data_IF_070399720358
#
_entry.id   IF_070399720358
#
_cell.length_a   1.000
_cell.length_b   1.000
_cell.length_c   1.000
_cell.angle_alpha   90.00
_cell.angle_beta   90.00
_cell.angle_gamma   90.00
#
_symmetry.space_group_name_H-M   'P 1'
#
loop_
_entity.id
_entity.type
_entity.pdbx_description
1 polymer ?
#
# COMPACT_ATOMS: atom_id res chain seq x y z
N UNK A 1 -19.80 -0.62 0.71
CA UNK A 1 -19.47 -1.02 2.17
C UNK A 1 -20.76 -1.97 2.89
N UNK A 2 -20.43 -2.20 3.72
CA UNK A 2 -21.21 -2.71 4.99
C UNK A 2 -21.26 -1.68 5.64
N UNK A 3 -22.91 -1.18 5.38
CA UNK A 3 -22.56 0.33 6.09
C UNK A 3 -23.08 0.17 7.44
N UNK A 4 -22.48 -1.13 8.66
CA UNK A 4 -22.84 -1.40 9.55
C UNK A 4 -21.98 -0.96 10.80
N UNK A 5 -22.16 0.28 11.39
CA UNK A 5 -21.25 0.54 12.74
C UNK A 5 -20.55 -0.33 13.00
N UNK A 6 -21.65 -1.32 14.10
CA UNK A 6 -21.26 -1.79 14.77
C UNK A 6 -20.04 -3.28 14.37
N UNK A 7 -20.10 -3.86 13.50
CA UNK A 7 -18.63 -4.28 12.27
C UNK A 7 -17.77 -3.38 12.60
N UNK A 8 -17.88 -2.17 11.97
CA UNK A 8 -16.72 -1.27 12.03
C UNK A 8 -16.42 -1.02 13.05
N UNK A 9 -16.62 -0.53 14.35
CA UNK A 9 -16.29 -0.47 15.64
C UNK A 9 -15.64 -2.11 16.33
N UNK A 10 -16.04 -2.79 15.81
CA UNK A 10 -15.43 -4.46 16.19
C UNK A 10 -14.16 -4.18 15.69
N UNK A 11 -14.16 -4.07 13.97
CA UNK A 11 -13.15 -4.15 13.84
C UNK A 11 -11.88 -3.09 14.19
N UNK A 12 -11.77 -2.11 14.09
CA UNK A 12 -11.29 -0.96 14.98
C UNK A 12 -10.72 -1.31 16.69
N UNK A 13 -11.89 -1.99 17.34
CA UNK A 13 -11.29 -2.78 18.68
C UNK A 13 -10.41 -3.58 18.54
N UNK A 14 -10.56 -4.98 17.52
CA UNK A 14 -9.42 -5.92 17.13
C UNK A 14 -8.26 -5.27 16.82
N UNK A 15 -8.33 -4.20 15.71
CA UNK A 15 -7.09 -3.14 15.10
C UNK A 15 -6.04 -2.75 16.38
N UNK A 16 -6.71 -1.99 17.45
CA UNK A 16 -6.52 -1.30 18.81
C UNK A 16 -5.85 -2.42 19.32
N UNK A 17 -6.38 -3.63 19.49
CA UNK A 17 -5.81 -3.98 20.97
C UNK A 17 -4.89 -5.79 20.10
N UNK A 18 -4.35 -5.58 18.99
CA UNK A 18 -3.20 -6.06 18.09
C UNK A 18 -1.78 -5.86 19.46
N UNK A 19 -1.21 -7.26 19.34
CA UNK A 19 -0.14 -7.38 19.69
C UNK A 19 1.08 -7.24 18.72
N UNK A 20 1.52 -6.55 18.18
CA UNK A 20 2.27 -6.76 17.04
C UNK A 20 3.72 -7.86 17.32
N UNK A 21 3.96 -8.21 18.56
CA UNK A 21 4.87 -9.33 18.38
C UNK A 21 3.87 -10.79 18.83
N UNK A 22 2.91 -10.54 18.54
CA UNK A 22 1.82 -11.91 18.96
C UNK A 22 0.83 -11.79 17.85
N UNK A 23 0.73 -12.34 16.69
CA UNK A 23 -0.36 -11.64 16.10
C UNK A 23 -1.50 -12.65 16.26
N UNK A 24 -1.31 -14.03 16.21
CA UNK A 24 -2.35 -15.43 16.38
C UNK A 24 -3.54 -15.03 17.08
N UNK A 25 -3.76 -14.41 18.15
CA UNK A 25 -4.69 -13.84 18.89
C UNK A 25 -5.87 -12.67 18.16
N UNK A 26 -4.58 -11.83 17.18
CA UNK A 26 -5.38 -10.95 16.34
C UNK A 26 -6.15 -11.42 15.01
N UNK A 27 -5.41 -12.39 15.01
CA UNK A 27 -5.54 -12.91 13.25
C UNK A 27 -6.79 -14.04 14.03
N UNK A 28 -6.76 -14.52 14.91
CA UNK A 28 -8.15 -15.69 15.43
C UNK A 28 -9.29 -14.48 15.31
N UNK A 29 -9.15 -13.43 16.25
CA UNK A 29 -10.34 -12.44 16.25
C UNK A 29 -10.68 -11.92 14.97
N UNK A 30 -9.89 -11.32 13.88
CA UNK A 30 -10.34 -10.84 12.56
C UNK A 30 -11.06 -12.81 11.87
N UNK A 31 -10.97 -13.82 11.55
CA UNK A 31 -11.21 -14.76 11.31
C UNK A 31 -12.49 -14.83 12.14
N UNK A 32 -12.73 -14.83 13.27
CA UNK A 32 -14.32 -14.72 13.56
C UNK A 32 -15.16 -14.13 13.35
N UNK A 33 -14.87 -12.65 13.09
CA UNK A 33 -15.35 -11.88 12.16
C UNK A 33 -15.61 -12.33 10.44
N UNK A 34 -14.59 -12.65 9.66
CA UNK A 34 -14.96 -13.09 8.72
C UNK A 34 -15.98 -14.22 8.24
N UNK A 35 -16.00 -15.24 9.73
CA UNK A 35 -16.93 -16.17 9.38
C UNK A 35 -18.12 -15.90 9.25
N UNK A 36 -18.75 -15.11 10.41
CA UNK A 36 -19.36 -14.35 10.17
C UNK A 36 -20.14 -13.24 9.02
N UNK A 37 -18.81 -12.57 8.37
CA UNK A 37 -19.12 -11.46 7.20
C UNK A 37 -18.10 -12.27 6.09
N UNK A 38 -17.87 -13.06 5.31
CA UNK A 38 -16.87 -13.95 4.57
C UNK A 38 -16.62 -13.22 3.27
N UNK A 39 -17.34 -12.57 2.59
CA UNK A 39 -17.28 -11.67 1.72
C UNK A 39 -17.27 -10.07 1.72
N UNK A 40 -17.33 -9.67 3.44
CA UNK A 40 -17.53 -8.16 3.43
C UNK A 40 -15.59 -7.36 3.33
N UNK A 41 -15.84 -6.68 1.98
CA UNK A 41 -14.35 -6.02 2.01
C UNK A 41 -13.48 -5.69 2.42
N UNK A 42 -13.82 -4.53 4.13
CA UNK A 42 -13.28 -4.09 5.21
C UNK A 42 -12.77 -5.35 6.16
N UNK A 43 -13.59 -6.68 6.24
CA UNK A 43 -13.07 -7.88 6.93
C UNK A 43 -11.88 -8.42 6.37
N UNK A 44 -12.19 -8.53 4.85
CA UNK A 44 -11.01 -9.48 4.08
C UNK A 44 -9.76 -8.52 4.47
N UNK A 45 -9.97 -7.12 4.30
CA UNK A 45 -8.91 -6.21 4.52
C UNK A 45 -8.42 -6.42 5.58
N UNK A 46 -8.99 -6.41 6.19
CA UNK A 46 -8.24 -6.40 7.81
C UNK A 46 -7.46 -7.58 8.35
N UNK A 47 -8.18 -8.96 7.71
CA UNK A 47 -7.61 -10.34 7.78
C UNK A 47 -6.59 -10.36 6.83
N UNK A 48 -6.23 -9.66 5.81
CA UNK A 48 -5.00 -9.69 5.15
C UNK A 48 -3.84 -9.09 5.84
N UNK A 49 -4.37 -7.65 6.22
CA UNK A 49 -3.14 -6.90 7.13
C UNK A 49 -2.50 -7.76 8.69
N UNK A 50 -3.52 -8.25 9.24
CA UNK A 50 -3.03 -8.96 10.44
C UNK A 50 -2.64 -10.10 9.83
N UNK A 51 -2.11 -10.87 8.49
CA UNK A 51 -1.70 -12.21 8.26
C UNK A 51 0.07 -11.33 7.73
N UNK A 52 -0.08 -9.84 6.91
CA UNK A 52 0.95 -9.31 6.47
C UNK A 52 1.94 -8.58 8.07
N UNK A 53 1.08 -8.29 8.87
CA UNK A 53 1.82 -8.08 10.27
C UNK A 53 2.64 -9.40 10.49
N UNK A 54 2.09 -10.42 10.52
CA UNK A 54 2.60 -11.27 10.67
C UNK A 54 4.01 -12.40 10.09
N UNK A 55 4.28 -11.70 8.87
CA UNK A 55 4.72 -12.47 7.98
C UNK A 55 4.41 -13.65 7.25
N UNK A 56 3.03 -13.51 7.12
CA UNK A 56 2.70 -14.63 5.91
C UNK A 56 1.61 -13.66 4.97
N UNK A 57 3.31 -13.40 4.05
CA UNK A 57 2.42 -12.64 3.10
C UNK A 57 1.94 -13.29 1.82
N UNK A 58 1.91 -14.53 1.87
CA UNK A 58 1.65 -15.19 0.51
C UNK A 58 -0.06 -15.20 1.20
N UNK A 59 -0.38 -15.66 2.15
CA UNK A 59 -1.94 -15.77 2.63
C UNK A 59 -2.12 -14.02 2.68
N UNK A 60 -1.78 -13.23 2.69
CA UNK A 60 -1.94 -11.74 2.80
C UNK A 60 -2.27 -11.06 1.63
N UNK A 61 -1.45 -11.36 0.69
CA UNK A 61 -2.11 -11.34 -0.59
C UNK A 61 -3.10 -11.99 -0.99
N UNK A 62 -3.55 -12.97 -0.52
CA UNK A 62 -4.93 -13.26 -1.07
C UNK A 62 -6.25 -12.70 -0.67
N UNK A 63 -6.40 -12.54 0.74
CA UNK A 63 -6.90 -11.51 1.53
C UNK A 63 -7.08 -10.12 0.82
N UNK A 64 -5.92 -9.47 0.17
CA UNK A 64 -5.94 -8.25 -0.21
C UNK A 64 -6.55 -8.62 -1.57
N UNK A 65 -6.87 -9.00 -2.30
CA UNK A 65 -6.56 -9.40 -3.73
C UNK A 65 -8.11 -9.57 -3.76
N UNK A 66 -9.06 -10.35 -2.76
CA UNK A 66 -10.18 -10.91 -2.44
C UNK A 66 -10.97 -9.59 -2.01
N UNK A 67 -10.65 -8.62 -1.18
CA UNK A 67 -10.95 -7.81 -0.52
C UNK A 67 -11.24 -6.47 -1.80
N UNK A 68 -10.23 -6.34 -2.86
CA UNK A 68 -10.34 -5.49 -3.82
C UNK A 68 -11.25 -6.14 -4.55
N UNK A 69 -11.69 -7.80 -5.23
CA UNK A 69 -12.52 -7.57 -6.39
C UNK A 69 -14.25 -7.80 -5.14
N UNK A 70 -14.10 -7.65 -3.82
CA UNK A 70 -15.57 -7.41 -3.43
C UNK A 70 -15.82 -5.86 -3.23
N UNK A 71 -15.22 -5.24 -3.37
CA UNK A 71 -15.69 -3.59 -3.83
C UNK A 71 -14.66 -3.06 -2.77
N UNK A 72 -13.82 -3.22 -2.08
CA UNK A 72 -13.17 -2.74 -1.20
C UNK A 72 -12.87 -0.84 -1.81
N UNK A 73 -13.68 0.26 -1.01
CA UNK A 73 -13.23 1.04 -1.46
C UNK A 73 -12.85 2.29 -0.54
N UNK A 74 -12.32 3.62 -0.89
CA UNK A 74 -12.26 5.02 -0.42
C UNK A 74 -10.39 4.63 0.32
N UNK A 75 -10.87 5.24 1.80
CA UNK A 75 -9.55 5.34 2.22
C UNK A 75 -8.74 3.34 2.40
N UNK A 76 -9.67 2.43 2.77
CA UNK A 76 -8.98 1.77 2.88
C UNK A 76 -8.60 0.67 1.38
N UNK A 77 -9.19 0.82 0.71
CA UNK A 77 -8.55 0.71 -0.85
C UNK A 77 -6.90 1.32 -1.43
N UNK A 78 -7.07 2.24 -1.07
CA UNK A 78 -5.62 3.17 -1.15
C UNK A 78 -4.74 2.51 0.07
N UNK A 79 -4.98 2.43 1.32
CA UNK A 79 -4.31 1.27 1.97
C UNK A 79 -4.04 0.17 1.32
N UNK A 80 -4.86 -0.75 0.87
CA UNK A 80 -5.13 -2.13 0.26
C UNK A 80 -3.79 -1.98 -0.75
N UNK A 81 -3.73 -0.96 -1.60
CA UNK A 81 -2.58 -0.87 -2.94
C UNK A 81 -1.55 -0.45 -2.12
N UNK A 82 -1.25 0.14 -1.10
CA UNK A 82 0.11 0.08 -0.31
C UNK A 82 0.42 -1.00 0.12
N UNK A 83 0.00 -1.83 1.13
CA UNK A 83 -0.05 -2.75 1.59
C UNK A 83 0.33 -3.76 0.73
N UNK A 84 -0.63 -4.35 -0.67
CA UNK A 84 -1.12 -5.25 -1.60
C UNK A 84 0.64 -5.04 -2.07
N UNK A 85 1.25 -3.76 -2.85
CA UNK A 85 1.98 -3.65 -3.44
C UNK A 85 3.84 -3.70 -2.95
N UNK A 86 3.77 -3.56 -1.38
CA UNK A 86 4.80 -4.09 -0.58
C UNK A 86 4.99 -5.40 -0.36
N UNK A 87 4.14 -5.87 -0.21
CA UNK A 87 3.62 -7.41 0.21
C UNK A 87 3.96 -8.14 -1.11
N UNK A 88 3.90 -7.61 -2.69
CA UNK A 88 4.47 -8.79 -3.43
C UNK A 88 6.00 -8.14 -4.09
N UNK A 89 6.31 -6.70 -3.60
CA UNK A 89 7.89 -6.76 -3.18
C UNK A 89 8.27 -7.35 -2.60
N UNK A 90 7.79 -7.52 -0.87
CA UNK A 90 8.48 -8.42 -0.34
C UNK A 90 8.52 -9.97 -1.35
N UNK A 91 7.37 -10.40 -1.31
CA UNK A 91 7.75 -11.66 -2.08
C UNK A 91 8.56 -11.75 -3.67
N UNK A 92 9.45 -10.34 -3.91
CA UNK A 92 10.19 -10.70 -5.00
C UNK A 92 9.54 -10.78 -6.50
N UNK A 93 8.00 -10.29 -6.22
CA UNK A 93 6.86 -10.13 -7.54
C UNK A 93 6.76 -8.90 -7.97
N UNK A 94 8.21 -8.22 -8.51
CA UNK A 94 7.91 -6.61 -8.40
C UNK A 94 7.72 -6.18 -9.33
N UNK A 95 7.26 -7.04 -10.91
CA UNK A 95 6.23 -6.47 -12.19
C UNK A 95 5.27 -6.45 -11.36
N UNK A 96 4.55 -7.19 -10.68
CA UNK A 96 3.02 -7.14 -9.97
C UNK A 96 3.23 -5.96 -8.95
N UNK A 97 4.25 -5.46 -8.16
CA UNK A 97 4.15 -4.56 -7.10
C UNK A 97 4.11 -3.33 -8.02
N UNK A 98 5.31 -2.83 -9.15
CA UNK A 98 4.90 -1.88 -9.29
C UNK A 98 3.59 -1.57 -10.28
N UNK A 99 3.13 -2.63 -10.81
CA UNK A 99 2.01 -2.70 -11.42
C UNK A 99 0.35 -1.71 -10.52
N UNK A 100 0.60 -2.70 -8.85
CA UNK A 100 -0.19 -2.32 -8.06
C UNK A 100 -0.11 -0.70 -8.05
N UNK A 101 1.72 -0.87 -7.84
CA UNK A 101 1.35 0.87 -7.11
C UNK A 101 0.94 2.01 -8.44
N UNK A 102 1.17 1.83 -9.81
CA UNK A 102 0.49 2.45 -10.76
C UNK A 102 -0.51 2.66 -10.63
N UNK A 103 -1.99 1.10 -10.53
CA UNK A 103 -2.69 1.51 -10.43
C UNK A 103 -3.68 2.24 -9.32
N UNK A 104 -2.85 2.26 -8.02
CA UNK A 104 -2.99 2.67 -6.98
C UNK A 104 -2.55 4.16 -7.09
N UNK A 105 -1.77 5.22 -7.76
CA UNK A 105 -1.82 6.35 -8.13
C UNK A 105 -2.43 6.83 -9.48
N UNK A 106 -3.07 6.17 -10.12
CA UNK A 106 -3.87 6.10 -10.67
C UNK A 106 -4.76 6.83 -10.29
N UNK A 107 -5.42 6.03 -9.36
CA UNK A 107 -6.92 5.82 -8.05
C UNK A 107 -7.23 7.81 -7.54
N UNK A 108 -5.22 7.21 -6.90
CA UNK A 108 -4.96 7.99 -5.61
C UNK A 108 -4.11 9.41 -5.88
N UNK A 109 -4.00 10.49 -6.64
CA UNK A 109 -2.93 10.70 -7.68
C UNK A 109 -2.13 11.37 -6.08
N UNK A 110 -3.28 12.01 -5.15
CA UNK A 110 -2.76 12.76 -4.07
C UNK A 110 -2.11 11.60 -3.02
N UNK A 111 -1.93 10.25 -3.39
CA UNK A 111 -1.37 9.75 -2.08
C UNK A 111 0.23 9.82 -2.29
N UNK A 112 1.34 10.58 -1.61
CA UNK A 112 2.45 10.49 -1.05
C UNK A 112 3.42 9.03 -1.22
N UNK A 113 2.49 8.55 -0.42
CA UNK A 113 3.23 6.53 0.20
C UNK A 113 2.86 6.08 -0.95
N UNK A 114 1.75 5.97 -1.77
CA UNK A 114 2.13 5.25 -3.17
C UNK A 114 3.18 5.62 -3.94
N UNK A 115 3.59 6.46 -4.28
CA UNK A 115 4.80 7.17 -5.02
C UNK A 115 5.98 7.07 -4.38
N UNK A 116 6.11 6.96 -3.04
CA UNK A 116 7.50 6.33 -2.79
C UNK A 116 7.39 5.18 -2.39
N UNK A 117 6.51 4.41 -2.57
CA UNK A 117 6.47 2.96 -1.74
C UNK A 117 6.76 2.22 -3.23
N UNK A 118 6.53 2.70 -4.16
CA UNK A 118 6.81 2.34 -6.06
C UNK A 118 8.32 2.69 -6.28
N UNK A 119 8.64 3.95 -5.25
CA UNK A 119 10.33 4.14 -5.17
C UNK A 119 10.60 2.89 -5.47
N UNK A 120 10.67 2.32 -4.01
CA UNK A 120 11.12 1.25 -3.65
C UNK A 120 11.15 -0.28 -4.59
N UNK A 121 9.92 0.21 -4.71
CA UNK A 121 9.62 -1.37 -6.02
C UNK A 121 10.82 -1.17 -7.08
N UNK A 122 10.77 -0.06 -7.32
CA UNK A 122 12.03 0.16 -9.02
C UNK A 122 13.82 0.25 -8.34
N UNK A 123 13.95 0.49 -6.96
CA UNK A 123 15.06 0.34 -6.46
C UNK A 123 15.32 -1.52 -6.18
N UNK A 124 14.08 -2.42 -6.01
CA UNK A 124 14.13 -3.80 -5.88
C UNK A 124 14.91 -4.17 -7.05
N UNK A 125 13.97 -3.64 -8.29
CA UNK A 125 14.05 -4.34 -9.22
C UNK A 125 15.87 -4.08 -10.05
N UNK A 126 16.40 -3.32 -9.43
CA UNK A 126 17.98 -2.88 -9.99
C UNK A 126 17.71 -1.47 -10.69
N UNK A 127 16.82 -0.33 -10.43
CA UNK A 127 16.91 0.77 -10.90
C UNK A 127 16.54 1.81 -10.01
N UNK A 128 17.63 2.00 -9.55
CA UNK A 128 17.52 2.58 -8.25
C UNK A 128 18.11 3.91 -8.71
N UNK A 129 18.23 4.79 -9.93
CA UNK A 129 18.31 6.16 -10.62
C UNK A 129 16.85 6.44 -10.73
N UNK A 130 15.87 5.70 -11.46
CA UNK A 130 14.78 5.61 -11.51
C UNK A 130 13.91 5.79 -10.33
N UNK A 131 14.38 4.87 -9.48
CA UNK A 131 13.94 5.38 -7.66
C UNK A 131 14.06 6.38 -7.29
N UNK A 132 15.33 7.24 -7.27
CA UNK A 132 15.11 8.21 -6.94
C UNK A 132 14.85 9.69 -7.76
N UNK A 133 15.32 9.24 -9.14
CA UNK A 133 13.83 10.29 -9.85
C UNK A 133 12.48 10.34 -9.61
N UNK A 134 11.82 9.21 -9.54
CA UNK A 134 10.60 9.09 -8.80
C UNK A 134 10.04 9.88 -7.45
N UNK A 135 11.49 9.85 -6.40
CA UNK A 135 11.32 10.78 -5.34
C UNK A 135 11.41 12.17 -5.51
N UNK A 136 12.37 12.63 -5.99
CA UNK A 136 12.36 13.65 -6.72
C UNK A 136 11.00 14.20 -7.02
N UNK A 137 10.32 13.50 -8.07
CA UNK A 137 8.90 13.68 -8.21
C UNK A 137 7.98 14.01 -7.65
N UNK A 138 7.80 12.85 -6.54
CA UNK A 138 7.09 13.04 -5.61
C UNK A 138 7.38 14.18 -5.01
N UNK A 139 8.47 14.58 -4.06
CA UNK A 139 9.43 15.74 -3.21
C UNK A 139 8.95 17.38 -3.77
N UNK A 140 9.19 17.54 -4.79
CA UNK A 140 8.66 18.50 -6.05
C UNK A 140 7.01 18.80 -6.11
N UNK A 141 6.26 17.71 -6.20
CA UNK A 141 4.94 18.07 -6.70
C UNK A 141 4.00 18.19 -5.40
N UNK A 142 4.33 17.60 -4.30
CA UNK A 142 4.12 17.37 -3.06
C UNK A 142 4.01 18.30 -1.85
N UNK A 143 5.43 18.61 -1.76
CA UNK A 143 6.36 19.32 -0.19
C UNK A 143 6.74 20.89 -1.56
N UNK A 144 5.73 21.65 -1.55
CA UNK A 144 6.52 22.68 -2.18
C UNK A 144 6.67 23.90 -0.94
N UNK A 145 7.39 23.85 -0.60
CA UNK A 145 8.34 24.74 0.75
C UNK A 145 8.56 25.86 -0.40
N UNK A 146 9.82 27.08 0.08
CA UNK A 146 9.79 27.98 -0.40
C UNK A 146 11.61 27.54 -1.07
N UNK A 147 12.02 26.74 -0.40
CA UNK A 147 13.62 26.46 -0.90
C UNK A 147 12.60 25.11 -1.98
N UNK A 148 12.14 24.88 -1.65
CA UNK A 148 11.91 23.12 -3.05
C UNK A 148 11.84 23.94 -4.09
N UNK A 149 10.41 24.57 -3.99
CA UNK A 149 10.08 25.72 -5.43
C UNK A 149 10.96 26.59 -6.11
N UNK A 150 12.44 27.56 -5.10
CA UNK A 150 13.20 27.75 -5.55
C UNK A 150 14.32 27.16 -7.11
N UNK A 151 14.21 25.34 -6.56
CA UNK A 151 14.74 24.75 -7.42
C UNK A 151 13.99 23.65 -8.08
N UNK A 152 12.47 24.04 -8.68
CA UNK A 152 11.50 23.02 -9.24
C UNK A 152 12.53 22.38 -9.91
N UNK A 153 12.59 24.16 -11.41
CA UNK A 153 13.04 23.28 -12.33
C UNK A 153 14.17 22.41 -12.67
N UNK A 154 15.09 22.83 -11.39
CA UNK A 154 16.07 21.85 -10.96
C UNK A 154 16.27 20.48 -10.75
N UNK A 155 15.39 20.10 -9.96
CA UNK A 155 14.85 19.33 -9.07
C UNK A 155 13.68 18.47 -10.46
N UNK A 156 13.06 18.71 -11.39
CA UNK A 156 12.25 18.02 -12.64
C UNK A 156 13.49 17.55 -13.66
N UNK A 157 14.37 18.55 -14.09
CA UNK A 157 15.14 18.19 -15.20
C UNK A 157 16.24 17.14 -14.31
N UNK A 158 16.24 16.95 -13.15
CA UNK A 158 16.98 15.67 -12.62
C UNK A 158 16.26 14.40 -12.67
N UNK A 159 14.94 14.80 -12.00
CA UNK A 159 14.07 13.43 -12.05
C UNK A 159 13.71 12.77 -13.54
N UNK A 160 14.04 13.49 -14.51
CA UNK A 160 13.78 13.44 -15.88
C UNK A 160 15.08 12.88 -16.40
N UNK A 161 16.38 13.22 -16.23
CA UNK A 161 17.83 12.35 -16.38
C UNK A 161 17.67 11.04 -15.75
N UNK A 162 17.64 10.46 -14.14
CA UNK A 162 17.40 9.81 -13.65
C UNK A 162 16.96 9.16 -14.10
N UNK A 163 15.17 9.08 -14.34
CA UNK A 163 14.36 8.47 -15.08
C UNK A 163 14.67 7.62 -16.70
N UNK A 164 15.55 8.24 -17.09
CA UNK A 164 16.12 7.77 -18.57
C UNK A 164 17.52 6.90 -18.40
N UNK A 165 17.93 6.85 -17.20
CA UNK A 165 19.53 5.70 -16.94
C UNK A 165 19.43 4.30 -16.55
N UNK A 166 17.94 4.26 -16.56
CA UNK A 166 18.00 2.18 -15.73
C UNK A 166 16.99 1.50 -16.92
N UNK A 167 17.02 2.18 -18.39
CA UNK A 167 16.42 1.47 -19.37
C UNK A 167 17.19 0.53 -20.33
#
# INVERSE_FOLDING_TARGET
>A
MSTDPELHARLDEIFAARDRARMAPTIAAFLDVLAEHPDDPAVLYEVGGAYDTDGQEETALGYYRRAMAAGLEGRRLRQCFLQLGSTLRNLGRLDESLAVFDEGIALFPESESLGLFRALTLHAMGRPSAALGAVLTVITDRFPTAEVQRYEAALRGNAAYLASLDD
#
